data_IF_240744776330
#
_entry.id   IF_240744776330
#
_cell.length_a   1.000
_cell.length_b   1.000
_cell.length_c   1.000
_cell.angle_alpha   90.00
_cell.angle_beta   90.00
_cell.angle_gamma   90.00
#
_symmetry.space_group_name_H-M   'P 1'
#
loop_
_entity.id
_entity.type
_entity.pdbx_description
1 polymer ?
#
# COMPACT_ATOMS: atom_id res chain seq x y z
N UNK A 1 -17.55 17.20 -58.98
CA UNK A 1 -15.97 17.83 -58.17
C UNK A 1 -16.83 17.86 -56.72
N UNK A 2 -17.79 17.44 -56.30
CA UNK A 2 -18.47 17.41 -55.03
C UNK A 2 -18.05 16.22 -53.99
N UNK A 3 -17.38 15.14 -54.41
CA UNK A 3 -16.95 13.91 -54.20
C UNK A 3 -15.35 13.54 -53.34
N UNK A 4 -14.75 14.55 -54.19
CA UNK A 4 -13.07 14.42 -53.65
C UNK A 4 -12.93 15.12 -51.90
N UNK A 5 -13.75 16.41 -52.25
CA UNK A 5 -14.48 17.16 -51.14
C UNK A 5 -14.84 16.07 -49.61
N UNK A 6 -15.42 15.82 -50.02
CA UNK A 6 -16.51 14.77 -49.29
C UNK A 6 -15.14 13.63 -48.10
N UNK A 7 -14.70 13.08 -49.26
CA UNK A 7 -13.81 12.03 -48.87
C UNK A 7 -13.07 12.59 -47.99
N UNK A 8 -11.96 13.71 -48.21
CA UNK A 8 -10.66 14.59 -47.63
C UNK A 8 -10.87 14.93 -46.22
N UNK A 9 -12.71 15.42 -45.98
CA UNK A 9 -13.03 16.07 -45.07
C UNK A 9 -13.48 14.80 -44.14
N UNK A 10 -13.87 13.41 -44.62
CA UNK A 10 -14.26 12.42 -43.77
C UNK A 10 -13.09 11.44 -43.16
N UNK A 11 -12.06 11.26 -44.21
CA UNK A 11 -10.56 11.05 -43.93
C UNK A 11 -9.89 11.82 -43.09
N UNK A 12 -10.11 13.42 -43.46
CA UNK A 12 -9.60 14.56 -42.05
C UNK A 12 -9.82 14.27 -40.40
N UNK A 13 -11.34 14.17 -40.54
CA UNK A 13 -12.06 13.66 -38.81
C UNK A 13 -11.25 12.58 -38.47
N UNK A 14 -11.36 11.39 -39.61
CA UNK A 14 -11.04 10.16 -38.94
C UNK A 14 -9.55 9.89 -38.57
N UNK A 15 -8.71 10.62 -39.58
CA UNK A 15 -7.26 10.56 -38.55
C UNK A 15 -6.61 11.44 -37.34
N UNK A 16 -7.28 12.36 -37.56
CA UNK A 16 -7.37 13.27 -36.19
C UNK A 16 -7.56 12.80 -34.73
N UNK A 17 -8.56 11.98 -34.47
CA UNK A 17 -8.83 11.09 -33.22
C UNK A 17 -7.83 10.41 -32.91
N UNK A 18 -7.11 9.62 -33.63
CA UNK A 18 -5.97 8.58 -33.59
C UNK A 18 -4.70 9.37 -33.54
N UNK A 19 -4.39 10.44 -33.93
CA UNK A 19 -3.05 11.45 -33.62
C UNK A 19 -2.87 12.09 -32.31
N UNK A 20 -4.70 12.61 -31.89
CA UNK A 20 -4.52 13.41 -30.82
C UNK A 20 -4.47 12.06 -29.60
N UNK A 21 -4.78 10.87 -29.97
CA UNK A 21 -4.89 9.90 -28.98
C UNK A 21 -3.39 9.66 -28.58
N UNK A 22 -2.31 9.34 -29.76
CA UNK A 22 -1.35 8.97 -30.10
C UNK A 22 -0.59 9.96 -29.09
N UNK A 23 -0.86 11.44 -29.47
CA UNK A 23 -0.11 12.58 -28.83
C UNK A 23 -0.53 12.37 -27.44
N UNK A 24 -1.23 12.50 -26.36
CA UNK A 24 -1.91 12.58 -25.24
C UNK A 24 -0.88 11.43 -24.38
N UNK A 25 -1.24 10.49 -24.82
CA UNK A 25 -0.70 8.85 -24.51
C UNK A 25 0.90 9.25 -24.37
N UNK A 26 1.84 9.95 -25.88
CA UNK A 26 3.32 10.19 -25.59
C UNK A 26 3.87 11.56 -24.83
N UNK A 27 2.57 12.29 -24.10
CA UNK A 27 3.08 14.03 -23.20
C UNK A 27 2.54 13.61 -22.22
N UNK A 28 1.76 12.73 -21.62
CA UNK A 28 1.36 12.34 -20.20
C UNK A 28 2.43 11.54 -19.45
N UNK A 29 2.33 12.76 -18.49
CA UNK A 29 3.10 12.55 -16.84
C UNK A 29 4.33 12.97 -17.80
N UNK A 30 4.92 13.68 -18.60
CA UNK A 30 6.10 14.47 -18.74
C UNK A 30 6.71 13.02 -20.23
N UNK A 31 6.00 12.36 -20.49
CA UNK A 31 6.30 11.26 -21.81
C UNK A 31 6.78 10.20 -21.14
N UNK A 32 6.57 9.99 -19.91
CA UNK A 32 7.80 8.88 -19.34
C UNK A 32 6.74 7.16 -19.22
N UNK A 33 5.44 7.31 -19.33
CA UNK A 33 4.60 6.46 -19.21
C UNK A 33 5.01 5.38 -20.50
N UNK A 34 5.21 4.46 -20.61
CA UNK A 34 5.60 3.00 -21.80
C UNK A 34 4.37 2.84 -22.83
N UNK A 35 4.33 3.21 -23.25
CA UNK A 35 3.34 2.92 -24.50
C UNK A 35 2.13 1.94 -24.20
N UNK A 36 3.08 0.37 -24.12
CA UNK A 36 2.49 -0.72 -24.40
C UNK A 36 1.99 -1.09 -23.20
N UNK A 37 2.73 -1.01 -21.82
CA UNK A 37 1.70 -0.24 -20.88
C UNK A 37 0.53 -0.02 -20.33
N UNK A 38 0.29 1.76 -21.22
CA UNK A 38 -0.26 1.67 -20.89
C UNK A 38 -1.80 1.93 -21.66
N UNK A 39 -1.40 1.02 -22.95
CA UNK A 39 -2.67 0.34 -23.78
C UNK A 39 -3.31 -0.90 -22.94
N UNK A 40 -2.42 -1.33 -22.14
CA UNK A 40 -2.86 -2.48 -21.26
C UNK A 40 -3.78 -2.11 -20.26
N UNK A 41 -3.40 -0.85 -19.57
CA UNK A 41 -4.35 -0.41 -18.03
C UNK A 41 -5.30 0.43 -18.69
N UNK A 42 -5.32 1.43 -19.80
CA UNK A 42 -7.01 1.69 -20.58
C UNK A 42 -8.03 1.22 -21.26
N UNK A 43 -7.44 -0.32 -21.46
CA UNK A 43 -8.58 -0.93 -21.77
C UNK A 43 -9.30 -1.06 -23.36
N UNK A 44 -8.58 0.31 -24.20
CA UNK A 44 -9.42 0.67 -25.46
C UNK A 44 -10.15 1.98 -24.83
N UNK A 45 -10.06 2.75 -23.60
CA UNK A 45 -10.89 3.70 -23.31
C UNK A 45 -9.84 4.43 -24.20
N UNK A 46 -10.85 5.82 -24.67
CA UNK A 46 -9.78 7.37 -25.41
C UNK A 46 -9.40 8.22 -24.58
N UNK A 47 -8.49 8.47 -24.62
CA UNK A 47 -7.18 9.42 -23.62
C UNK A 47 -8.10 11.24 -24.06
N UNK A 48 -8.41 12.12 -23.01
CA UNK A 48 -8.89 13.06 -22.94
C UNK A 48 -7.67 14.43 -22.46
N UNK A 49 -7.82 13.82 -20.94
CA UNK A 49 -7.17 15.24 -20.47
C UNK A 49 -6.25 14.39 -19.79
N UNK A 50 -4.31 15.27 -19.69
CA UNK A 50 -3.60 15.07 -18.63
C UNK A 50 -3.22 16.25 -18.33
N UNK A 51 -3.66 16.08 -16.70
CA UNK A 51 -2.87 17.32 -15.52
C UNK A 51 -1.86 17.03 -14.74
N UNK A 52 -0.98 17.70 -14.96
CA UNK A 52 0.26 17.85 -14.09
C UNK A 52 0.98 19.11 -13.48
N UNK A 53 1.46 18.25 -12.13
CA UNK A 53 2.21 19.63 -11.38
C UNK A 53 3.27 19.28 -11.02
N UNK A 54 4.26 19.69 -11.09
CA UNK A 54 5.65 19.59 -10.36
C UNK A 54 6.69 20.80 -9.38
N UNK A 55 6.70 20.39 -8.26
CA UNK A 55 7.39 21.73 -7.19
C UNK A 55 8.46 20.80 -6.77
N UNK A 56 9.45 21.26 -7.42
CA UNK A 56 11.20 20.87 -7.26
C UNK A 56 11.57 21.29 -5.89
N UNK A 57 11.25 22.17 -5.05
CA UNK A 57 11.29 22.71 -3.88
C UNK A 57 10.76 22.36 -3.21
N UNK A 58 9.08 21.77 -2.80
CA UNK A 58 8.57 21.34 -2.03
C UNK A 58 8.58 20.07 -2.24
N UNK A 59 9.48 19.18 -3.16
CA UNK A 59 9.65 18.05 -3.55
C UNK A 59 8.27 16.85 -3.76
N UNK A 60 7.61 17.74 -4.85
CA UNK A 60 6.50 17.01 -5.31
C UNK A 60 6.26 17.11 -6.70
N UNK A 61 5.57 15.97 -7.28
CA UNK A 61 5.03 15.83 -8.80
C UNK A 61 3.72 15.14 -8.41
N UNK A 62 2.77 15.96 -9.45
CA UNK A 62 1.53 14.65 -9.27
C UNK A 62 0.81 14.66 -10.97
N UNK A 63 0.56 14.01 -11.50
CA UNK A 63 -0.16 13.51 -13.00
C UNK A 63 -1.32 12.73 -12.78
N UNK A 64 -2.09 13.45 -13.52
CA UNK A 64 -3.15 12.47 -13.68
C UNK A 64 -4.10 12.49 -15.41
N UNK A 65 -4.18 10.97 -15.94
CA UNK A 65 -4.05 11.46 -17.11
C UNK A 65 -5.65 10.86 -16.95
N UNK A 66 -6.72 11.02 -17.90
CA UNK A 66 -8.10 10.68 -17.71
C UNK A 66 -8.40 10.17 -19.48
N UNK A 67 -9.29 9.42 -18.80
CA UNK A 67 -10.37 9.04 -20.43
C UNK A 67 -11.42 9.58 -20.57
N UNK A 68 -11.81 10.22 -21.59
CA UNK A 68 -13.25 10.68 -22.36
C UNK A 68 -14.67 10.88 -21.72
N UNK A 69 -14.26 9.80 -20.35
CA UNK A 69 -15.69 9.81 -19.79
C UNK A 69 -15.45 10.18 -18.31
N UNK A 70 -13.91 10.71 -18.33
CA UNK A 70 -13.45 11.12 -16.67
C UNK A 70 -13.16 10.02 -15.68
N UNK A 71 -13.19 9.21 -16.64
CA UNK A 71 -12.40 8.06 -15.34
C UNK A 71 -10.70 8.40 -15.74
N UNK A 72 -10.03 8.36 -14.35
CA UNK A 72 -8.83 7.66 -14.14
C UNK A 72 -8.54 6.81 -14.67
N UNK A 73 -6.96 6.77 -15.62
CA UNK A 73 -6.43 5.76 -16.57
C UNK A 73 -5.29 6.13 -15.41
N UNK A 74 -4.42 6.45 -15.68
CA UNK A 74 -2.80 6.57 -14.39
C UNK A 74 -3.03 7.55 -13.99
N UNK A 75 -2.61 8.03 -12.70
CA UNK A 75 -2.42 8.91 -12.01
C UNK A 75 -0.95 8.65 -11.06
N UNK A 76 0.14 9.64 -10.57
CA UNK A 76 0.89 9.59 -10.00
C UNK A 76 1.16 10.49 -9.18
N UNK A 77 1.32 10.30 -7.76
CA UNK A 77 2.17 11.18 -6.91
C UNK A 77 3.27 10.64 -6.43
N UNK A 78 4.44 11.87 -6.36
CA UNK A 78 5.30 11.34 -5.48
C UNK A 78 5.71 12.48 -4.73
N UNK A 79 5.89 12.32 -3.21
CA UNK A 79 6.10 13.32 -2.33
C UNK A 79 7.80 12.86 -1.28
N UNK A 80 8.48 13.91 -0.99
CA UNK A 80 9.71 13.66 -0.61
C UNK A 80 9.35 14.50 1.01
N UNK A 81 7.83 14.93 1.39
CA UNK A 81 7.89 15.60 2.91
C UNK A 81 6.44 14.77 3.16
N UNK A 82 5.91 13.74 3.05
CA UNK A 82 4.65 13.28 3.31
C UNK A 82 3.79 13.57 2.57
N UNK A 83 2.61 12.70 2.63
CA UNK A 83 1.10 13.21 1.77
C UNK A 83 0.60 14.71 2.07
N UNK A 84 0.27 15.90 1.50
CA UNK A 84 -0.43 16.58 1.79
C UNK A 84 -1.73 16.11 2.05
N UNK A 85 -2.51 17.09 2.99
CA UNK A 85 -3.64 15.87 3.09
C UNK A 85 -4.85 16.29 1.91
N UNK A 86 -4.34 17.24 0.71
CA UNK A 86 -5.36 17.56 -0.14
C UNK A 86 -5.32 16.38 -1.78
N UNK A 87 -4.95 15.25 -1.27
CA UNK A 87 -5.62 13.84 -1.57
C UNK A 87 -6.46 13.05 -1.42
N UNK A 88 -7.92 13.59 -1.26
CA UNK A 88 -8.71 13.28 -0.40
C UNK A 88 -8.98 11.84 -0.78
N UNK A 89 -8.84 11.41 -2.16
CA UNK A 89 -9.45 9.64 -2.73
C UNK A 89 -8.42 9.19 -2.68
N UNK A 90 -6.87 8.90 -2.32
CA UNK A 90 -5.42 8.05 -2.50
C UNK A 90 -5.48 7.43 -1.34
N UNK A 91 -6.41 8.07 -0.50
CA UNK A 91 -5.72 7.46 1.41
C UNK A 91 -6.87 6.89 1.92
N UNK A 92 -8.04 6.48 1.47
CA UNK A 92 -8.93 5.33 2.36
C UNK A 92 -8.32 4.21 2.85
N UNK A 93 -7.30 4.23 3.42
CA UNK A 93 -7.18 3.42 4.84
C UNK A 93 -7.69 1.72 5.22
N UNK A 94 -6.24 1.25 4.25
CA UNK A 94 -6.88 -0.29 4.03
C UNK A 94 -5.14 -0.61 3.84
N UNK A 95 -4.75 -1.63 4.94
CA UNK A 95 -3.99 -2.39 5.21
C UNK A 95 -2.72 -2.57 3.74
N UNK A 96 -1.78 -3.22 3.92
CA UNK A 96 -0.97 -3.50 2.45
C UNK A 96 -1.82 -4.62 2.26
N UNK A 97 -2.24 -4.40 0.61
CA UNK A 97 -3.62 -5.30 0.33
C UNK A 97 -2.45 -6.70 -0.16
N UNK A 98 -1.05 -6.25 -0.97
CA UNK A 98 -0.19 -7.34 -1.61
C UNK A 98 1.40 -6.53 -1.68
N UNK A 99 2.40 -7.65 -0.92
CA UNK A 99 3.24 -7.50 -0.99
C UNK A 99 4.36 -7.45 -2.73
N UNK A 100 4.65 -7.08 -2.90
CA UNK A 100 5.62 -6.40 -4.10
C UNK A 100 6.83 -7.54 -4.47
N UNK A 101 6.70 -7.99 -5.30
CA UNK A 101 7.68 -9.33 -6.40
C UNK A 101 9.37 -8.66 -5.94
N UNK A 102 9.96 -9.10 -6.16
CA UNK A 102 11.40 -9.24 -6.18
C UNK A 102 11.96 -7.93 -5.35
N UNK A 103 11.40 -8.24 -3.88
CA UNK A 103 12.01 -7.63 -2.68
C UNK A 103 11.82 -6.02 -3.01
N UNK A 104 11.09 -4.98 -4.15
CA UNK A 104 10.59 -4.44 -4.32
C UNK A 104 9.89 -3.14 -2.81
N UNK A 105 10.78 -1.47 -2.78
CA UNK A 105 10.39 -1.33 -1.87
C UNK A 105 8.91 -0.74 -1.46
N UNK A 106 8.37 -2.01 -1.43
CA UNK A 106 6.66 -1.24 -1.29
C UNK A 106 5.58 -1.87 -1.21
N UNK A 107 4.23 -1.94 -1.32
CA UNK A 107 3.07 -2.46 -1.27
C UNK A 107 2.56 -2.08 -2.51
N UNK A 108 1.46 -2.96 -2.52
CA UNK A 108 0.34 -2.97 -3.23
C UNK A 108 -1.12 -2.48 -2.36
N UNK A 109 -2.19 -1.33 -1.93
CA UNK A 109 -3.47 -1.36 -1.76
C UNK A 109 -4.49 -1.90 -2.64
N UNK A 110 -5.59 -1.54 -1.95
CA UNK A 110 -6.96 -1.76 -3.16
C UNK A 110 -6.82 -1.02 -3.89
N UNK A 111 -7.62 -1.26 -4.89
CA UNK A 111 -7.71 -0.74 -6.23
C UNK A 111 -6.49 -0.38 -6.79
N UNK A 112 -5.55 -1.52 -6.71
CA UNK A 112 -4.23 -1.28 -7.85
C UNK A 112 -3.61 -0.24 -7.46
N UNK A 113 -3.61 0.46 -6.57
CA UNK A 113 -2.45 1.38 -6.07
C UNK A 113 -1.00 0.97 -5.23
N UNK A 114 -0.22 1.01 -6.23
CA UNK A 114 1.12 0.64 -5.59
C UNK A 114 1.93 1.80 -5.11
N UNK A 115 2.39 1.69 -3.83
CA UNK A 115 3.35 2.51 -3.48
C UNK A 115 4.64 2.31 -3.47
N UNK A 116 5.81 2.49 -3.80
CA UNK A 116 7.05 2.57 -3.57
C UNK A 116 8.13 3.89 -2.81
N UNK A 117 8.84 2.93 -1.72
CA UNK A 117 9.52 4.20 -1.25
C UNK A 117 10.74 3.73 -1.29
N UNK A 118 11.44 4.05 -2.84
CA UNK A 118 12.95 3.91 -2.74
C UNK A 118 13.70 4.98 -1.56
N UNK A 119 14.79 4.78 -1.70
CA UNK A 119 16.03 5.81 -1.24
C UNK A 119 16.30 7.27 -1.78
N UNK A 120 16.38 8.52 -1.19
CA UNK A 120 16.59 9.75 -1.86
C UNK A 120 18.01 10.26 -0.60
N UNK A 121 18.71 10.09 -0.94
CA UNK A 121 20.01 10.73 -0.10
C UNK A 121 20.05 11.83 -0.51
N UNK A 122 19.81 12.74 -1.76
CA UNK A 122 19.56 13.83 -1.99
C UNK A 122 19.06 14.63 -1.60
N UNK A 123 17.89 14.31 -0.62
CA UNK A 123 17.39 14.81 0.25
C UNK A 123 17.03 14.58 1.75
N UNK A 124 18.58 13.65 2.23
CA UNK A 124 18.50 13.98 3.38
C UNK A 124 19.04 15.24 4.01
N UNK A 125 17.90 15.65 5.22
CA UNK A 125 18.55 16.75 6.04
C UNK A 125 19.25 16.32 7.40
N UNK A 126 20.39 16.67 7.54
CA UNK A 126 21.13 16.31 8.76
C UNK A 126 21.35 14.95 8.89
N UNK A 127 21.71 14.36 7.64
CA UNK A 127 21.82 12.83 7.90
C UNK A 127 21.25 11.56 8.22
N UNK A 128 20.10 11.52 8.53
CA UNK A 128 18.72 10.88 8.04
C UNK A 128 19.01 10.17 7.14
N UNK A 129 18.18 8.80 6.81
CA UNK A 129 18.06 8.02 5.63
C UNK A 129 16.23 8.73 5.26
N UNK A 130 16.64 9.47 4.48
CA UNK A 130 15.44 10.08 3.68
C UNK A 130 14.91 8.60 2.32
N UNK A 131 13.62 8.69 2.26
CA UNK A 131 12.90 7.88 1.41
C UNK A 131 12.02 8.62 0.65
N UNK A 132 12.27 8.69 -0.68
CA UNK A 132 10.62 9.48 -1.68
C UNK A 132 9.45 8.50 -1.23
N UNK A 133 8.24 8.68 -1.48
CA UNK A 133 7.13 8.40 -1.45
C UNK A 133 6.43 8.46 -3.18
N UNK A 134 6.29 7.18 -3.31
CA UNK A 134 5.76 7.25 -5.25
C UNK A 134 4.46 6.32 -4.97
N UNK A 135 3.20 7.03 -5.82
CA UNK A 135 1.95 6.54 -4.96
C UNK A 135 1.41 6.12 -6.76
N UNK A 136 1.37 5.02 -7.60
CA UNK A 136 1.07 4.81 -8.81
C UNK A 136 -0.41 3.83 -8.61
N UNK A 137 -1.42 4.71 -9.26
CA UNK A 137 -2.85 3.84 -9.49
C UNK A 137 -3.67 4.01 -11.10
N UNK A 138 -3.83 2.99 -10.81
CA UNK A 138 -5.02 2.19 -12.35
C UNK A 138 -5.98 1.85 -11.65
N UNK A 139 -6.76 2.65 -11.17
CA UNK A 139 -8.49 2.08 -10.55
C UNK A 139 -8.81 1.25 -11.36
N UNK A 140 -8.78 0.74 -12.43
CA UNK A 140 -9.15 -0.86 -13.01
C UNK A 140 -8.74 -1.72 -13.19
N UNK A 141 -7.28 -2.05 -13.11
CA UNK A 141 -6.07 -3.06 -13.00
C UNK A 141 -7.01 -4.51 -12.17
N UNK A 142 -7.60 -5.25 -12.83
CA UNK A 142 -8.00 -6.22 -12.28
C UNK A 142 -7.51 -7.80 -12.68
N UNK A 143 -7.45 -7.98 -14.43
CA UNK A 143 -6.51 -9.04 -14.58
C UNK A 143 -5.21 -8.98 -14.26
N UNK A 144 -4.39 -10.10 -14.17
CA UNK A 144 -2.84 -10.15 -14.21
C UNK A 144 -2.27 -9.31 -14.56
N UNK A 145 -2.86 -9.48 -16.03
CA UNK A 145 -1.89 -8.30 -17.04
C UNK A 145 -1.94 -7.30 -17.08
N UNK A 146 -3.23 -6.54 -16.86
CA UNK A 146 -3.50 -5.34 -16.08
C UNK A 146 -2.52 -5.06 -14.74
N UNK A 147 -2.37 -5.62 -14.07
CA UNK A 147 -1.39 -5.56 -12.41
C UNK A 147 -0.19 -5.86 -12.68
N UNK A 148 0.29 -6.65 -13.93
CA UNK A 148 1.65 -5.98 -14.09
C UNK A 148 1.99 -5.12 -14.82
N UNK A 149 1.45 -4.74 -15.81
CA UNK A 149 1.48 -2.89 -16.92
C UNK A 149 2.00 -2.73 -15.45
N UNK A 150 0.51 -2.31 -14.55
CA UNK A 150 0.78 -0.96 -13.64
C UNK A 150 1.82 -1.16 -12.70
N UNK A 151 2.80 -2.44 -12.32
CA UNK A 151 3.74 -2.28 -11.53
C UNK A 151 4.51 -2.17 -12.25
N UNK A 152 4.93 -2.50 -13.22
CA UNK A 152 6.03 -1.72 -14.70
C UNK A 152 5.86 -0.48 -14.53
N UNK A 153 4.50 0.34 -14.69
CA UNK A 153 4.51 2.30 -14.91
C UNK A 153 4.48 2.54 -13.79
N UNK A 154 4.34 2.11 -12.18
CA UNK A 154 4.88 2.27 -11.33
C UNK A 154 6.30 2.37 -10.66
N UNK A 155 7.25 1.30 -11.20
CA UNK A 155 8.77 1.37 -10.89
C UNK A 155 9.10 2.16 -11.97
N UNK A 156 8.87 2.45 -13.51
CA UNK A 156 8.96 3.76 -14.67
C UNK A 156 8.99 4.97 -13.71
N UNK A 157 7.69 5.36 -13.23
CA UNK A 157 7.58 6.49 -13.20
C UNK A 157 8.29 6.91 -11.45
N UNK A 158 8.44 5.53 -10.63
CA UNK A 158 9.47 6.19 -9.63
C UNK A 158 10.96 6.30 -10.09
N UNK A 159 11.18 5.51 -10.62
CA UNK A 159 12.66 6.05 -11.04
C UNK A 159 12.49 7.53 -11.73
N UNK A 160 11.92 7.95 -12.76
CA UNK A 160 11.69 8.73 -13.32
C UNK A 160 11.54 9.89 -12.18
N UNK A 161 10.82 9.80 -11.20
CA UNK A 161 10.85 10.85 -9.90
C UNK A 161 11.75 11.19 -8.90
N UNK A 162 12.42 9.95 -8.96
CA UNK A 162 13.66 9.76 -7.90
C UNK A 162 14.97 10.41 -8.77
N UNK A 163 14.92 11.07 -10.65
CA UNK A 163 15.91 11.15 -11.26
C UNK A 163 15.39 12.87 -11.24
N UNK A 164 14.34 13.15 -11.57
CA UNK A 164 13.31 14.53 -11.35
C UNK A 164 13.57 15.05 -10.20
N UNK A 165 13.48 14.69 -8.74
CA UNK A 165 13.85 15.31 -7.48
C UNK A 165 15.21 14.80 -7.18
N UNK A 166 15.72 14.55 -8.02
CA UNK A 166 17.26 14.61 -7.35
C UNK A 166 17.89 13.80 -5.73
N UNK A 167 17.09 12.58 -6.30
CA UNK A 167 17.26 11.91 -4.77
C UNK A 167 18.65 11.28 -4.96
N UNK A 168 19.15 10.97 -6.16
CA UNK A 168 20.27 10.26 -6.13
C UNK A 168 20.53 8.72 -5.69
N UNK A 169 19.55 7.88 -5.46
CA UNK A 169 19.09 6.58 -4.96
C UNK A 169 19.44 5.92 -6.35
N UNK A 170 19.87 4.10 -6.25
CA UNK A 170 19.65 3.21 -6.94
C UNK A 170 18.48 2.91 -7.99
N UNK A 171 17.94 3.02 -9.34
CA UNK A 171 17.43 2.78 -9.62
C UNK A 171 16.60 1.58 -9.72
N UNK A 172 15.05 1.50 -9.47
CA UNK A 172 14.53 0.51 -8.91
C UNK A 172 14.65 -0.67 -10.08
N UNK A 173 14.76 -1.87 -10.01
CA UNK A 173 14.84 -3.00 -10.70
C UNK A 173 13.56 -2.82 -11.89
N UNK A 174 13.54 -3.12 -12.91
CA UNK A 174 12.23 -3.58 -14.01
C UNK A 174 12.07 -4.92 -13.21
N UNK A 175 10.42 -4.85 -13.06
CA UNK A 175 9.95 -6.42 -12.83
C UNK A 175 10.01 -7.17 -13.42
N UNK A 176 10.04 -8.55 -13.24
CA UNK A 176 10.21 -9.60 -14.01
C UNK A 176 8.70 -9.43 -15.03
N UNK A 177 8.67 -9.99 -16.18
CA UNK A 177 7.83 -10.21 -17.05
C UNK A 177 6.59 -11.10 -16.60
N UNK A 178 5.07 -11.04 -16.18
CA UNK A 178 4.40 -11.24 -16.03
C UNK A 178 4.17 -11.02 -14.12
N UNK A 179 4.91 -10.37 -13.41
CA UNK A 179 5.26 -10.19 -12.17
C UNK A 179 4.04 -9.44 -11.31
N UNK A 180 3.44 -9.85 -10.73
CA UNK A 180 2.45 -9.10 -10.19
C UNK A 180 2.31 -9.07 -8.70
N UNK A 181 1.95 -7.76 -7.58
CA UNK A 181 1.46 -7.72 -6.38
C UNK A 181 1.19 -9.43 -6.14
N UNK A 182 1.48 -9.77 -4.77
CA UNK A 182 1.20 -10.78 -4.51
C UNK A 182 0.22 -10.54 -2.77
N UNK A 183 -0.79 -11.10 -2.90
CA UNK A 183 -1.94 -11.19 -1.82
C UNK A 183 -0.81 -11.71 -0.61
N UNK A 184 -0.14 -12.79 -1.00
CA UNK A 184 0.49 -13.02 -0.05
C UNK A 184 0.60 -14.71 -0.25
N UNK A 185 1.12 -15.86 0.14
CA UNK A 185 0.69 -17.17 0.34
C UNK A 185 0.10 -17.16 1.65
N UNK A 186 -0.93 -18.17 1.22
CA UNK A 186 -1.60 -18.93 2.76
C UNK A 186 -1.18 -20.37 3.16
N UNK A 187 -0.79 -20.17 4.19
CA UNK A 187 -0.11 -21.36 4.53
C UNK A 187 -1.27 -22.13 6.55
N UNK A 188 -1.29 -23.34 6.48
CA UNK A 188 -1.81 -23.72 7.61
C UNK A 188 -1.34 -23.10 8.74
N UNK A 189 -1.51 -22.56 9.78
CA UNK A 189 -1.50 -21.92 11.10
C UNK A 189 0.06 -22.32 11.53
N UNK A 190 0.26 -23.83 11.79
CA UNK A 190 1.20 -24.77 12.26
C UNK A 190 2.94 -24.26 11.60
N UNK A 191 2.56 -24.35 10.06
CA UNK A 191 3.21 -23.82 9.27
C UNK A 191 4.13 -22.69 8.89
N UNK A 192 3.33 -21.78 10.35
CA UNK A 192 4.24 -19.95 10.46
C UNK A 192 4.82 -19.95 10.87
N UNK A 193 5.33 -21.29 11.51
CA UNK A 193 6.34 -21.80 12.67
C UNK A 193 7.91 -20.99 12.09
N UNK A 194 8.61 -20.20 12.43
CA UNK A 194 9.89 -19.95 11.75
C UNK A 194 9.63 -19.01 10.74
N UNK A 195 8.40 -18.62 10.21
CA UNK A 195 8.85 -17.35 9.23
C UNK A 195 8.90 -16.10 10.25
N UNK A 196 8.05 -14.70 9.47
CA UNK A 196 8.14 -13.60 9.73
C UNK A 196 6.44 -13.53 10.59
N UNK A 197 5.57 -14.44 10.36
CA UNK A 197 4.54 -14.36 11.02
C UNK A 197 3.86 -15.85 12.09
N UNK A 198 5.64 -16.18 12.43
CA UNK A 198 5.24 -16.98 13.40
C UNK A 198 4.93 -17.15 14.60
N UNK A 199 4.56 -15.49 15.23
CA UNK A 199 3.93 -15.23 16.63
C UNK A 199 2.12 -15.64 16.50
N UNK A 200 2.00 -15.98 15.62
CA UNK A 200 0.57 -16.49 15.20
C UNK A 200 0.42 -17.73 15.44
N UNK A 201 1.33 -18.58 15.50
CA UNK A 201 1.25 -20.01 16.11
C UNK A 201 0.84 -20.25 17.01
N UNK A 202 1.27 -19.51 18.33
CA UNK A 202 0.99 -19.72 19.58
C UNK A 202 0.18 -18.70 19.87
N UNK A 203 0.09 -17.32 19.51
CA UNK A 203 -0.97 -16.61 19.99
C UNK A 203 -2.51 -17.04 20.01
N UNK A 204 -2.92 -16.97 21.65
CA UNK A 204 -4.34 -17.59 21.82
C UNK A 204 -5.31 -16.63 21.23
N UNK A 205 -5.90 -16.77 19.97
CA UNK A 205 -6.56 -16.10 18.88
C UNK A 205 -8.30 -16.65 19.41
N UNK A 206 -9.29 -16.41 19.68
CA UNK A 206 -10.55 -16.82 19.65
C UNK A 206 -11.31 -16.77 18.51
N UNK A 207 -11.59 -17.59 17.88
CA UNK A 207 -12.03 -18.65 16.60
C UNK A 207 -11.40 -18.87 15.61
N UNK A 208 -10.05 -18.84 15.68
CA UNK A 208 -8.92 -19.42 15.14
C UNK A 208 -8.54 -21.09 14.80
N UNK A 209 -8.93 -21.70 16.10
CA UNK A 209 -9.04 -23.17 15.96
C UNK A 209 -7.32 -23.28 16.01
N UNK A 210 -7.14 -24.61 15.80
CA UNK A 210 -6.21 -25.55 15.56
C UNK A 210 -5.55 -25.41 13.83
N UNK A 211 -6.79 -25.24 13.76
CA UNK A 211 -6.76 -25.45 11.64
C UNK A 211 -6.85 -24.11 11.11
N UNK A 212 -6.90 -23.12 11.82
CA UNK A 212 -6.55 -21.83 11.32
C UNK A 212 -5.72 -21.71 10.42
N UNK A 213 -6.00 -20.28 9.12
CA UNK A 213 -4.71 -20.77 7.86
C UNK A 213 -4.22 -19.17 8.30
N UNK A 214 -3.09 -18.68 7.81
CA UNK A 214 -1.84 -17.93 8.15
C UNK A 214 -1.79 -16.94 6.79
N UNK A 215 -2.37 -16.16 6.38
CA UNK A 215 -2.01 -15.16 5.38
C UNK A 215 -0.56 -14.38 5.52
N UNK A 216 0.65 -14.65 4.44
CA UNK A 216 1.68 -14.24 4.87
C UNK A 216 1.95 -13.22 3.53
N UNK A 217 2.20 -11.91 3.99
CA UNK A 217 2.42 -10.82 2.50
C UNK A 217 3.33 -10.19 3.10
N UNK A 218 4.40 -11.10 4.03
CA UNK A 218 5.89 -10.39 3.94
C UNK A 218 7.16 -10.89 2.94
N UNK A 219 7.73 -9.82 2.31
CA UNK A 219 8.91 -9.71 1.94
C UNK A 219 9.89 -9.60 2.67
N UNK A 220 11.51 -10.89 2.38
CA UNK A 220 12.39 -10.76 3.42
C UNK A 220 13.17 -9.45 3.04
N UNK A 221 13.14 -8.48 4.18
CA UNK A 221 14.05 -6.61 3.87
C UNK A 221 12.55 -5.93 3.21
N UNK A 222 11.87 -6.31 3.37
CA UNK A 222 10.37 -5.50 2.89
C UNK A 222 10.21 -4.47 4.26
N UNK A 223 10.13 -3.19 3.19
CA UNK A 223 9.50 -1.83 3.83
C UNK A 223 8.22 -2.01 4.61
N UNK A 224 7.94 -3.46 4.22
CA UNK A 224 6.07 -3.46 4.89
C UNK A 224 6.35 -5.09 4.85
N UNK A 225 5.31 -5.25 6.08
CA UNK A 225 5.38 -7.11 6.10
C UNK A 225 3.37 -7.15 6.65
N UNK A 226 2.90 -7.74 6.61
CA UNK A 226 1.35 -8.60 6.90
C UNK A 226 1.31 -9.60 7.30
N UNK A 227 0.70 -9.98 8.10
CA UNK A 227 0.33 -11.21 8.49
C UNK A 227 -0.55 -11.38 8.91
N UNK A 228 -1.96 -12.42 8.55
CA UNK A 228 -3.42 -11.97 8.74
C UNK A 228 -3.54 -13.44 9.01
N UNK A 229 -4.75 -14.02 10.86
CA UNK A 229 -4.70 -14.93 10.70
C UNK A 229 -6.38 -14.98 10.70
N UNK A 230 -6.47 -16.46 10.02
CA UNK A 230 -8.17 -16.65 9.64
C UNK A 230 -8.46 -17.27 10.17
N UNK A 231 -10.23 -17.43 10.86
CA UNK A 231 -11.01 -18.48 11.46
C UNK A 231 -10.54 -20.05 10.49
N UNK A 232 -11.36 -20.73 10.86
CA UNK A 232 -11.58 -22.14 10.28
C UNK A 232 -12.33 -22.08 9.15
N UNK A 233 -12.26 -22.12 7.51
CA UNK A 233 -13.56 -21.90 6.46
C UNK A 233 -14.36 -23.15 7.20
N UNK A 234 -15.34 -22.72 6.54
CA UNK A 234 -16.69 -24.27 6.10
C UNK A 234 -16.15 -25.43 5.27
N UNK A 235 -15.20 -24.80 4.18
CA UNK A 235 -14.97 -26.22 3.77
C UNK A 235 -15.95 -26.15 2.28
N UNK A 236 -16.25 -25.28 1.75
CA UNK A 236 -16.86 -25.44 -0.04
C UNK A 236 -16.36 -24.93 -0.42
N UNK A 237 -14.86 -25.28 -0.84
CA UNK A 237 -14.01 -25.30 -2.41
C UNK A 237 -13.26 -23.57 -2.36
N UNK A 238 -14.28 -22.57 -2.45
CA UNK A 238 -13.28 -21.41 -3.03
C UNK A 238 -12.72 -20.53 -2.28
N UNK A 239 -12.30 -19.07 -3.08
CA UNK A 239 -11.14 -17.95 -2.21
C UNK A 239 -12.14 -17.82 -1.11
N UNK A 240 -13.73 -17.78 -0.82
CA UNK A 240 -14.94 -17.68 -0.39
C UNK A 240 -14.85 -18.63 1.44
N UNK A 241 -14.05 -19.67 0.78
CA UNK A 241 -14.03 -20.42 1.76
C UNK A 241 -12.89 -19.88 3.28
N UNK A 242 -12.58 -18.97 2.91
CA UNK A 242 -11.22 -18.62 4.04
C UNK A 242 -11.80 -18.03 5.37
N UNK A 243 -11.95 -18.51 6.62
CA UNK A 243 -12.58 -17.90 7.66
C UNK A 243 -12.41 -16.80 7.74
N UNK A 244 -13.42 -15.71 8.63
CA UNK A 244 -13.33 -14.37 8.21
C UNK A 244 -11.70 -13.87 9.13
N UNK A 245 -10.84 -12.95 8.63
CA UNK A 245 -9.84 -12.66 9.53
C UNK A 245 -10.30 -12.39 10.87
N UNK A 246 -9.04 -12.60 11.84
CA UNK A 246 -9.48 -12.71 13.10
C UNK A 246 -8.58 -11.53 13.77
N UNK A 247 -7.50 -11.74 13.30
CA UNK A 247 -6.57 -10.64 13.57
C UNK A 247 -5.14 -10.37 12.66
N UNK A 248 -4.66 -9.21 12.34
CA UNK A 248 -3.34 -8.83 11.72
C UNK A 248 -2.84 -8.27 12.26
N UNK A 249 -1.26 -8.68 11.71
CA UNK A 249 -0.01 -7.85 12.24
C UNK A 249 0.18 -7.25 11.01
N UNK A 250 0.95 -5.69 11.25
CA UNK A 250 2.11 -5.02 10.13
C UNK A 250 2.84 -5.10 10.89
N UNK A 251 4.20 -4.97 10.01
CA UNK A 251 5.20 -4.45 9.89
C UNK A 251 5.37 -3.21 9.25
N UNK A 252 6.26 -1.78 9.57
CA UNK A 252 6.62 -0.84 8.84
C UNK A 252 8.18 -0.11 8.79
N UNK A 253 8.82 0.00 7.92
CA UNK A 253 9.80 0.34 7.64
C UNK A 253 10.13 1.75 7.64
N UNK A 254 10.97 2.75 7.92
CA UNK A 254 10.97 3.86 7.34
C UNK A 254 10.48 4.97 8.13
N UNK A 255 10.48 6.40 7.77
CA UNK A 255 9.82 7.56 8.09
C UNK A 255 8.44 7.60 7.70
N UNK A 256 8.03 7.06 7.11
CA UNK A 256 6.49 6.89 6.11
C UNK A 256 5.38 5.82 6.76
N UNK A 257 5.95 4.89 8.02
CA UNK A 257 5.47 4.02 9.14
C UNK A 257 4.64 4.89 10.39
N UNK A 258 5.07 6.16 10.55
CA UNK A 258 4.32 6.80 11.47
C UNK A 258 3.43 7.91 10.61
N UNK A 259 3.20 8.05 9.41
CA UNK A 259 2.12 8.64 8.68
C UNK A 259 1.00 8.01 8.25
N UNK A 260 1.60 6.46 8.02
CA UNK A 260 0.75 4.99 7.83
C UNK A 260 0.39 4.62 9.13
N UNK A 261 0.74 4.89 10.09
CA UNK A 261 -0.14 5.20 11.70
C UNK A 261 -1.74 6.22 11.63
N UNK A 262 -1.23 6.96 11.39
CA UNK A 262 -2.64 8.22 11.03
C UNK A 262 -3.55 8.05 10.21
N UNK A 263 -3.34 7.37 8.74
CA UNK A 263 -3.86 7.20 7.44
C UNK A 263 -5.33 5.68 8.23
N UNK A 264 -5.28 5.25 9.13
CA UNK A 264 -6.03 4.06 9.82
C UNK A 264 -6.85 4.74 10.98
N UNK A 265 -7.27 6.00 10.88
CA UNK A 265 -8.15 6.69 12.01
C UNK A 265 -8.95 7.47 10.60
N UNK A 266 -9.84 6.61 10.60
CA UNK A 266 -11.25 7.49 10.10
C UNK A 266 -12.30 7.32 11.20
N UNK A 267 -11.73 6.69 12.54
CA UNK A 267 -12.22 7.26 14.00
C UNK A 267 -12.04 8.73 14.17
N UNK A 268 -12.93 9.61 13.80
CA UNK A 268 -12.53 10.83 14.44
C UNK A 268 -12.53 11.63 15.85
N UNK A 269 -11.16 11.04 16.40
CA UNK A 269 -10.62 11.11 17.30
C UNK A 269 -9.13 11.94 16.61
N UNK A 270 -8.86 13.19 16.76
CA UNK A 270 -7.55 13.32 16.41
C UNK A 270 -6.73 12.88 17.68
N UNK A 271 -5.74 12.07 17.23
CA UNK A 271 -4.91 11.70 17.67
C UNK A 271 -3.64 13.10 17.73
N UNK A 272 -4.27 13.46 19.16
CA UNK A 272 -3.78 14.81 19.07
C UNK A 272 -2.07 14.72 19.37
N UNK A 273 -1.45 15.40 18.35
CA UNK A 273 0.16 15.52 18.20
C UNK A 273 0.78 14.67 17.30
N UNK A 274 0.58 14.20 16.36
CA UNK A 274 1.03 13.42 15.41
C UNK A 274 1.55 14.59 14.17
N UNK A 275 1.50 15.36 13.86
CA UNK A 275 2.19 16.42 13.16
C UNK A 275 3.61 15.73 12.37
N UNK A 276 4.72 15.94 11.98
CA UNK A 276 5.80 15.89 11.35
C UNK A 276 6.51 16.38 12.31
N UNK A 277 7.06 15.47 12.99
CA UNK A 277 8.30 15.31 14.55
C UNK A 277 6.86 14.87 15.49
N UNK A 278 5.90 14.29 15.64
CA UNK A 278 5.13 13.96 16.41
C UNK A 278 6.11 12.51 17.31
N UNK A 279 6.65 12.46 18.68
CA UNK A 279 7.11 11.33 19.50
C UNK A 279 6.53 9.95 18.63
N UNK A 280 7.57 9.06 18.21
CA UNK A 280 7.03 7.72 17.74
C UNK A 280 7.09 7.04 18.91
N UNK A 281 6.24 7.20 19.77
CA UNK A 281 6.05 6.39 20.78
C UNK A 281 4.92 5.02 20.87
N UNK A 282 5.24 4.02 21.32
CA UNK A 282 4.04 2.69 21.05
C UNK A 282 2.56 3.33 22.05
N UNK A 283 1.58 2.43 21.46
CA UNK A 283 0.17 3.12 21.38
C UNK A 283 -1.05 2.07 21.88
N UNK A 284 -1.64 1.73 22.69
CA UNK A 284 -2.57 0.79 22.89
C UNK A 284 -4.50 1.70 23.07
N UNK A 285 -5.28 1.14 22.02
CA UNK A 285 -6.74 1.24 21.60
C UNK A 285 -7.54 0.41 21.80
N UNK A 286 -8.74 0.58 21.55
CA UNK A 286 -9.84 -0.60 21.76
C UNK A 286 -9.38 -1.11 20.56
N UNK A 287 -9.03 -1.25 19.40
CA UNK A 287 -8.86 -1.87 18.39
C UNK A 287 -7.30 -2.08 17.65
N UNK A 288 -6.58 -1.26 18.40
CA UNK A 288 -4.94 -1.29 17.53
C UNK A 288 -4.11 -1.62 18.92
N UNK A 289 -3.16 -1.62 18.47
CA UNK A 289 -1.67 -1.87 19.35
C UNK A 289 -0.67 -1.57 18.68
N UNK A 290 0.03 -0.73 18.94
CA UNK A 290 1.59 -0.39 17.83
C UNK A 290 2.67 -0.26 18.74
N UNK A 291 3.40 -1.41 18.50
CA UNK A 291 5.17 -0.72 18.95
C UNK A 291 5.63 -0.55 18.16
N UNK A 292 7.09 -0.03 18.27
CA UNK A 292 7.94 0.63 17.86
C UNK A 292 9.26 0.30 18.49
N UNK A 293 10.36 0.53 17.09
CA UNK A 293 11.40 -0.06 17.50
C UNK A 293 12.39 0.79 16.60
N UNK A 294 14.20 0.38 16.64
CA UNK A 294 14.91 0.72 15.38
C UNK A 294 15.46 0.19 14.61
N UNK A 295 16.05 0.23 13.12
CA UNK A 295 16.99 -0.83 12.60
C UNK A 295 17.69 -0.57 11.94
N UNK A 296 18.53 -0.44 11.91
CA UNK A 296 19.62 0.65 10.88
C UNK A 296 19.59 1.82 10.72
N UNK A 297 19.17 2.52 12.06
CA UNK A 297 18.64 3.99 12.05
C UNK A 297 17.67 4.83 11.82
N UNK A 298 16.60 3.53 11.13
CA UNK A 298 15.21 4.20 10.41
C UNK A 298 13.86 3.77 11.88
N UNK A 299 13.41 4.75 11.74
CA UNK A 299 12.05 3.89 12.84
C UNK A 299 10.92 2.44 12.27
N UNK A 300 10.96 1.36 12.81
CA UNK A 300 9.92 0.50 12.39
C UNK A 300 8.95 0.43 13.12
N UNK A 301 7.85 0.45 13.34
CA UNK A 301 6.30 0.48 13.22
C UNK A 301 5.82 -1.23 13.28
N UNK A 302 5.31 -1.66 14.01
CA UNK A 302 4.91 -2.95 14.46
C UNK A 302 3.05 -2.75 15.17
N UNK A 303 1.94 -3.43 14.01
CA UNK A 303 0.69 -2.84 14.54
C UNK A 303 0.44 -4.15 14.76
N UNK A 304 -0.99 -4.45 15.71
CA UNK A 304 -2.10 -5.64 15.86
C UNK A 304 -3.15 -4.88 15.73
N UNK A 305 -3.84 -5.51 14.63
CA UNK A 305 -5.42 -5.49 15.02
C UNK A 305 -6.04 -6.44 15.11
N UNK A 306 -7.47 -5.99 15.27
CA UNK A 306 -8.92 -6.51 15.41
C UNK A 306 -9.73 -6.79 14.03
N UNK A 307 -10.66 -7.45 13.69
CA UNK A 307 -11.35 -7.05 12.52
C UNK A 307 -12.73 -7.74 12.89
N UNK A 308 -12.93 -8.31 14.40
CA UNK A 308 -14.32 -8.00 14.64
C UNK A 308 -15.31 -6.90 14.67
N UNK A 309 -15.00 -5.33 14.34
CA UNK A 309 -15.88 -4.26 14.43
C UNK A 309 -15.76 -3.85 12.83
N UNK A 310 -15.07 -4.25 11.70
CA UNK A 310 -15.80 -3.73 10.46
C UNK A 310 -16.29 -4.75 9.42
N UNK A 311 -16.14 -5.80 10.02
CA UNK A 311 -16.85 -6.74 9.20
C UNK A 311 -17.98 -7.16 9.86
N UNK A 312 -18.81 -6.75 10.47
CA UNK A 312 -19.86 -7.13 10.75
C UNK A 312 -21.71 -7.19 9.75
N UNK A 313 -21.61 -8.93 9.80
CA UNK A 313 -22.53 -8.85 8.78
C UNK A 313 -24.25 -7.81 8.92
N UNK A 314 -24.50 -7.79 7.90
CA UNK A 314 -25.61 -6.19 8.05
C UNK A 314 -26.93 -6.87 8.76
N UNK A 315 -27.13 -6.28 9.95
CA UNK A 315 -28.04 -7.23 10.82
C UNK A 315 -27.66 -7.28 12.44
N UNK A 316 -26.23 -7.63 12.18
CA UNK A 316 -25.98 -7.82 13.95
C UNK A 316 -25.60 -6.17 14.53
N UNK A 317 -26.52 -6.99 15.31
CA UNK A 317 -26.55 -5.74 16.54
C UNK A 317 -25.72 -6.24 17.78
N UNK A 318 -24.47 -5.78 17.93
CA UNK A 318 -23.59 -6.19 18.84
C UNK A 318 -23.43 -5.38 19.73
N UNK A 319 -24.14 -5.64 21.26
CA UNK A 319 -23.70 -4.84 22.35
C UNK A 319 -22.84 -4.27 22.55
N UNK A 320 -22.75 -3.17 22.62
CA UNK A 320 -21.01 -2.58 23.10
C UNK A 320 -20.22 -3.19 24.12
N UNK A 321 -19.00 -3.46 24.00
CA UNK A 321 -18.28 -4.34 24.89
C UNK A 321 -17.98 -3.59 26.02
N UNK A 322 -18.80 -4.40 27.09
CA UNK A 322 -18.16 -3.63 28.49
C UNK A 322 -17.10 -3.36 28.92
N UNK A 323 -16.58 -2.68 29.77
CA UNK A 323 -15.28 -2.07 30.29
C UNK A 323 -14.34 -3.29 30.22
N UNK A 324 -14.81 -4.40 31.27
CA UNK A 324 -13.90 -5.66 31.64
C UNK A 324 -13.51 -6.37 29.92
N UNK A 325 -14.64 -6.50 29.24
CA UNK A 325 -14.22 -7.05 27.85
C UNK A 325 -13.03 -6.42 26.98
N UNK A 326 -13.51 -4.85 26.89
CA UNK A 326 -12.27 -3.91 26.08
C UNK A 326 -11.01 -4.17 26.62
N UNK A 327 -11.09 -4.19 28.27
CA UNK A 327 -9.38 -4.80 28.94
C UNK A 327 -9.01 -5.26 29.00
N UNK A 328 -9.53 -6.76 28.82
CA UNK A 328 -9.37 -7.78 28.05
C UNK A 328 -8.96 -8.06 26.69
N UNK A 329 -9.79 -7.53 25.86
CA UNK A 329 -9.27 -7.42 24.82
C UNK A 329 -8.47 -6.23 24.34
N UNK A 330 -7.80 -5.12 25.10
CA UNK A 330 -6.60 -4.34 24.87
C UNK A 330 -5.33 -5.55 25.42
N UNK A 331 -5.53 -5.99 26.39
CA UNK A 331 -4.24 -7.22 26.81
C UNK A 331 -4.00 -8.03 25.42
N UNK A 332 -5.58 -8.45 24.66
CA UNK A 332 -4.63 -9.33 24.00
C UNK A 332 -4.32 -8.76 22.81
N UNK A 333 -4.39 -7.66 22.45
CA UNK A 333 -4.08 -6.84 21.22
C UNK A 333 -2.26 -6.24 21.64
N UNK A 334 -2.14 -6.14 22.52
CA UNK A 334 -0.66 -5.69 23.39
C UNK A 334 -0.08 -7.14 23.24
N UNK A 335 -0.60 -8.50 23.57
CA UNK A 335 0.27 -9.64 23.32
C UNK A 335 0.68 -9.61 22.41
N UNK A 336 -0.04 -9.54 21.03
CA UNK A 336 -0.18 -10.25 19.84
C UNK A 336 0.85 -9.18 19.10
N UNK A 337 1.01 -8.09 19.55
CA UNK A 337 1.79 -7.00 19.10
C UNK A 337 3.10 -7.17 19.39
N UNK A 338 3.54 -7.29 21.09
CA UNK A 338 4.79 -7.54 21.13
C UNK A 338 5.16 -9.13 20.77
N UNK A 339 4.54 -10.08 20.73
CA UNK A 339 5.35 -11.28 20.30
C UNK A 339 5.37 -10.78 18.92
N UNK A 340 4.97 -10.36 18.05
CA UNK A 340 5.31 -9.88 16.68
C UNK A 340 6.61 -8.65 16.63
N UNK A 341 6.82 -7.94 17.83
CA UNK A 341 7.62 -6.76 17.23
C UNK A 341 9.05 -7.53 17.99
N UNK A 342 8.54 -8.54 18.99
CA UNK A 342 9.86 -9.13 19.68
C UNK A 342 10.43 -10.26 18.24
N UNK A 343 9.64 -10.92 17.99
CA UNK A 343 10.41 -11.83 16.59
C UNK A 343 11.02 -10.89 15.16
N UNK A 344 10.37 -9.49 15.30
CA UNK A 344 10.59 -9.09 13.92
C UNK A 344 11.85 -8.29 14.16
N UNK A 345 12.41 -7.95 15.63
CA UNK A 345 13.02 -7.13 15.87
C UNK A 345 14.39 -7.93 15.96
N UNK A 346 14.43 -9.09 16.66
CA UNK A 346 15.09 -10.63 16.84
C UNK A 346 15.71 -10.42 14.92
N UNK A 347 14.65 -10.36 14.16
CA UNK A 347 15.13 -11.05 12.44
C UNK A 347 15.94 -9.97 12.43
N UNK A 348 15.00 -9.18 12.09
CA UNK A 348 16.01 -8.13 11.39
C UNK A 348 16.96 -6.80 12.33
N UNK A 349 17.46 -8.16 13.73
CA UNK A 349 18.71 -6.76 14.44
C UNK A 349 18.51 -5.58 14.52
N UNK A 350 17.04 -5.03 15.13
CA UNK A 350 16.89 -4.34 15.33
C UNK A 350 16.83 -3.28 16.63
N UNK A 351 16.91 -2.52 17.22
CA UNK A 351 16.74 -2.39 18.61
C UNK A 351 15.85 -1.27 18.98
N UNK A 352 15.89 -0.71 20.07
CA UNK A 352 15.05 0.05 21.36
C UNK A 352 13.55 -0.57 21.02
N UNK A 353 13.14 -1.61 21.01
CA UNK A 353 11.68 -2.25 20.94
C UNK A 353 11.32 -1.34 22.38
N UNK A 354 10.32 -0.54 21.87
CA UNK A 354 9.16 -0.20 22.76
C UNK A 354 7.74 -0.63 22.68
N UNK A 355 6.90 -1.51 23.58
CA UNK A 355 6.02 -2.08 23.42
C UNK A 355 4.77 -1.11 24.41
N UNK A 356 3.31 -1.13 23.86
CA UNK A 356 1.91 -0.25 24.53
C UNK A 356 1.82 -0.67 25.84
N UNK A 357 1.77 0.60 27.03
CA UNK A 357 1.68 0.51 28.07
C UNK A 357 0.41 -0.95 28.80
N UNK A 358 0.69 -1.62 29.81
CA UNK A 358 -0.34 -2.25 30.32
C UNK A 358 -2.33 -1.66 30.26
N UNK A 359 -3.16 -2.44 30.12
CA UNK A 359 -3.98 -1.11 29.33
C UNK A 359 -5.24 -1.11 30.82
#
# INVERSE_FOLDING_TARGET
MGGVLAVLVVLGLSVRAPVEQWWLARQACGGELPADDLEIVRKGVLLDSNEQSFDAEAGRYACVLRSDQGTVVVAVDASSRGPEREVPYAWSAYMPYAALPDGLPGFENNNSLVHLMPECPGRAEGGERHRLLVSTWTYLASSRAEKAAMLRLAVRMTNEMTEKLGCGGEPLPAPQEGAVPEQGAYVPRAQAEGTACGSLTTARVPGAGPDGVVQMAVADGGLVGRCTLHAPGDGHGNRADRGRPLVELTSWRGEWAGEMREMYHHVRTPSSGLNRGATWEPELTDHRAWAVARCEDENVGYAAWDYESPYREEGEDAEPRTEAQKREWRERLRGYVTAFAEDQVRRGGCTDLRVPPAP
#
